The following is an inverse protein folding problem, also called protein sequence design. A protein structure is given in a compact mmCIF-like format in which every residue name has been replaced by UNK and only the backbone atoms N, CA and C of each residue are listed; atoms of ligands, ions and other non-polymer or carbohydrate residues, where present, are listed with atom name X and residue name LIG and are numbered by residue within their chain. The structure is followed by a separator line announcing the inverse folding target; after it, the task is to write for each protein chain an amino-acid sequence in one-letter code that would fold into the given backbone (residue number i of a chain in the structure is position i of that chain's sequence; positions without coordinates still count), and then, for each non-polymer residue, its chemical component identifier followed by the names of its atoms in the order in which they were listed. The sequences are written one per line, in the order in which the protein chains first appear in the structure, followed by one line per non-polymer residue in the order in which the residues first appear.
data_IF_101048631015
#
_entry.id   IF_101048631015
#
_cell.length_a   1.000
_cell.length_b   1.000
_cell.length_c   1.000
_cell.angle_alpha   90.00
_cell.angle_beta   90.00
_cell.angle_gamma   90.00
#
_symmetry.space_group_name_H-M   'P 1'
#
loop_
_entity.id
_entity.type
_entity.pdbx_description
1 polymer ?
#
# COMPACT_ATOMS: atom_id res chain seq x y z
N UNK A 1 -80.18 50.49 -26.34
CA UNK A 1 -79.27 50.23 -25.05
C UNK A 1 -79.56 49.75 -23.61
N UNK A 2 -79.56 48.10 -24.25
CA UNK A 2 -79.93 46.90 -23.32
C UNK A 2 -79.38 45.77 -23.54
N UNK A 3 -78.13 45.45 -23.55
CA UNK A 3 -77.44 43.88 -23.65
C UNK A 3 -76.02 43.97 -22.82
N UNK A 4 -75.30 45.32 -22.28
CA UNK A 4 -74.11 45.25 -22.11
C UNK A 4 -73.21 45.34 -20.92
N UNK A 5 -74.35 45.87 -20.08
CA UNK A 5 -74.42 45.42 -18.76
C UNK A 5 -74.38 43.55 -18.15
N UNK A 6 -75.19 42.71 -18.56
CA UNK A 6 -75.66 42.12 -18.13
C UNK A 6 -73.91 40.96 -18.57
N UNK A 7 -73.18 41.12 -19.82
CA UNK A 7 -71.84 40.20 -20.07
C UNK A 7 -71.03 40.74 -19.05
N UNK A 8 -71.40 41.87 -18.87
CA UNK A 8 -70.04 42.44 -17.17
C UNK A 8 -70.31 41.32 -16.06
N UNK A 9 -72.00 41.08 -15.97
CA UNK A 9 -72.19 40.62 -14.71
C UNK A 9 -72.09 39.08 -14.67
N UNK A 10 -72.01 38.84 -15.95
CA UNK A 10 -72.18 37.09 -15.71
C UNK A 10 -70.29 36.98 -15.74
N UNK A 11 -69.84 37.79 -16.26
CA UNK A 11 -68.02 37.69 -16.46
C UNK A 11 -67.89 37.90 -15.11
N UNK A 12 -67.65 38.88 -14.37
CA UNK A 12 -67.50 39.19 -12.50
C UNK A 12 -67.98 37.30 -12.03
N UNK A 13 -69.39 37.32 -11.99
CA UNK A 13 -69.85 35.53 -11.28
C UNK A 13 -68.66 34.44 -11.92
N UNK A 14 -68.55 34.55 -13.09
CA UNK A 14 -67.76 33.73 -13.41
C UNK A 14 -66.29 33.33 -13.09
N UNK A 15 -65.83 34.16 -12.31
CA UNK A 15 -64.07 34.98 -12.15
C UNK A 15 -64.23 34.62 -10.69
N UNK A 16 -65.55 35.37 -10.15
CA UNK A 16 -65.99 34.78 -8.36
C UNK A 16 -65.89 33.19 -7.99
N UNK A 17 -66.75 32.53 -9.30
CA UNK A 17 -66.77 31.00 -9.08
C UNK A 17 -65.58 30.28 -8.87
N UNK A 18 -64.46 30.84 -9.75
CA UNK A 18 -63.63 29.73 -10.27
C UNK A 18 -62.34 29.80 -8.89
N UNK A 19 -62.10 31.06 -7.58
CA UNK A 19 -61.29 31.20 -6.97
C UNK A 19 -62.10 30.69 -5.81
N UNK A 20 -63.53 30.00 -5.43
CA UNK A 20 -63.36 29.63 -4.00
C UNK A 20 -63.02 27.81 -4.52
N UNK A 21 -63.32 27.23 -5.49
CA UNK A 21 -62.93 25.49 -5.53
C UNK A 21 -61.22 25.66 -5.43
N UNK A 22 -60.38 26.42 -5.78
CA UNK A 22 -58.84 26.19 -5.37
C UNK A 22 -58.58 25.90 -4.12
N UNK A 23 -59.24 27.29 -3.27
CA UNK A 23 -58.63 27.70 -1.92
C UNK A 23 -60.08 26.53 -0.92
N UNK A 24 -60.88 26.59 -1.50
CA UNK A 24 -61.84 25.14 -0.63
C UNK A 24 -61.33 23.90 -0.38
N UNK A 25 -60.69 23.20 -1.42
CA UNK A 25 -60.45 21.36 -1.35
C UNK A 25 -59.10 21.57 -0.33
N UNK A 26 -58.21 22.32 -0.17
CA UNK A 26 -57.14 22.08 0.81
C UNK A 26 -57.55 22.60 1.70
N UNK A 27 -58.59 23.16 2.28
CA UNK A 27 -59.05 23.48 3.31
C UNK A 27 -60.15 22.75 3.92
N UNK A 28 -61.33 22.12 2.95
CA UNK A 28 -61.95 21.23 3.22
C UNK A 28 -61.33 19.64 3.46
N UNK A 29 -60.27 19.42 3.31
CA UNK A 29 -58.81 18.35 3.18
C UNK A 29 -58.68 18.10 4.77
N UNK A 30 -58.46 19.66 5.22
CA UNK A 30 -57.84 19.50 6.66
C UNK A 30 -59.11 19.57 7.60
N UNK A 31 -60.19 19.54 7.38
CA UNK A 31 -61.27 19.33 8.01
C UNK A 31 -61.49 18.13 9.28
N UNK A 32 -60.60 16.97 8.47
CA UNK A 32 -60.41 15.72 9.71
C UNK A 32 -58.87 15.57 10.48
N UNK A 33 -58.55 17.05 10.25
CA UNK A 33 -57.09 17.12 11.03
C UNK A 33 -57.18 17.86 12.14
N UNK A 34 -58.14 17.37 13.35
CA UNK A 34 -58.00 18.00 14.73
C UNK A 34 -56.55 17.50 14.86
N UNK A 35 -55.98 18.20 15.84
CA UNK A 35 -54.60 18.31 16.76
C UNK A 35 -53.37 18.91 15.36
N UNK A 36 -53.66 19.31 14.70
CA UNK A 36 -52.94 20.62 13.61
C UNK A 36 -51.74 21.33 14.20
N UNK A 37 -51.90 21.93 15.81
CA UNK A 37 -50.91 22.36 16.48
C UNK A 37 -50.24 21.58 16.95
N UNK A 38 -50.40 20.35 17.36
CA UNK A 38 -49.31 19.18 17.32
C UNK A 38 -48.49 18.51 16.19
N UNK A 39 -48.67 18.50 15.32
CA UNK A 39 -47.96 18.40 13.50
C UNK A 39 -47.45 19.78 13.50
N UNK A 40 -47.98 20.54 13.29
CA UNK A 40 -46.95 21.87 13.54
C UNK A 40 -45.49 21.90 14.80
N UNK A 41 -46.04 21.62 15.80
CA UNK A 41 -44.61 21.72 16.72
C UNK A 41 -43.94 20.77 16.56
N UNK A 42 -44.45 19.28 16.14
CA UNK A 42 -43.90 18.23 15.77
C UNK A 42 -42.55 18.33 14.07
N UNK A 43 -43.16 19.56 13.12
CA UNK A 43 -42.37 19.87 12.23
C UNK A 43 -42.11 21.15 12.65
N UNK A 44 -41.80 22.01 13.21
CA UNK A 44 -41.34 22.90 14.21
C UNK A 44 -39.78 22.46 14.97
N UNK A 45 -40.31 21.42 15.85
CA UNK A 45 -39.32 20.74 16.36
C UNK A 45 -37.86 19.81 15.40
N UNK A 46 -38.26 19.53 14.19
CA UNK A 46 -37.58 18.81 13.48
C UNK A 46 -36.44 19.94 12.49
N UNK A 47 -37.85 21.09 12.50
CA UNK A 47 -36.89 21.70 11.57
C UNK A 47 -35.66 22.76 12.47
N UNK A 48 -36.05 22.63 13.74
CA UNK A 48 -35.05 23.45 14.82
C UNK A 48 -34.32 22.53 15.02
N UNK A 49 -34.02 20.63 15.27
CA UNK A 49 -32.99 19.77 15.21
C UNK A 49 -32.48 20.11 14.32
N UNK A 50 -33.00 20.21 12.89
CA UNK A 50 -32.17 20.03 11.56
C UNK A 50 -31.25 21.39 11.76
N UNK A 51 -31.81 22.33 12.11
CA UNK A 51 -30.85 24.11 11.94
C UNK A 51 -29.84 24.18 13.38
N UNK A 52 -30.26 23.19 14.56
CA UNK A 52 -29.47 22.79 15.45
C UNK A 52 -27.64 21.88 14.58
N UNK A 53 -28.48 21.03 13.90
CA UNK A 53 -27.79 20.25 13.77
C UNK A 53 -26.70 20.68 12.10
N UNK A 54 -26.98 21.45 11.40
CA UNK A 54 -26.81 22.26 10.76
C UNK A 54 -25.69 23.38 11.19
N UNK A 55 -25.83 23.67 12.17
CA UNK A 55 -25.08 24.80 12.82
C UNK A 55 -23.93 24.67 13.66
N UNK A 56 -24.32 23.20 14.49
CA UNK A 56 -23.05 22.58 14.80
C UNK A 56 -21.79 21.99 13.44
N UNK A 57 -22.45 21.53 12.46
CA UNK A 57 -21.35 20.96 11.54
C UNK A 57 -20.86 22.48 10.91
N UNK A 58 -21.31 23.58 10.32
CA UNK A 58 -21.12 24.79 9.88
C UNK A 58 -19.76 25.12 11.21
N UNK A 59 -19.88 25.24 13.00
CA UNK A 59 -18.89 25.28 13.18
C UNK A 59 -17.55 24.64 13.43
N UNK A 60 -17.89 22.94 13.27
CA UNK A 60 -17.24 22.17 13.04
C UNK A 60 -16.13 22.28 12.01
N UNK A 61 -16.84 22.63 10.84
CA UNK A 61 -16.28 23.21 9.31
C UNK A 61 -15.37 24.68 9.70
N UNK A 62 -15.79 25.50 10.44
CA UNK A 62 -14.79 27.02 10.67
C UNK A 62 -13.87 25.95 11.42
N UNK A 63 -14.08 25.41 12.34
CA UNK A 63 -12.97 25.04 13.36
C UNK A 63 -12.06 23.88 12.61
N UNK A 64 -12.46 23.45 11.55
CA UNK A 64 -11.38 22.76 11.03
C UNK A 64 -10.84 23.57 9.53
N UNK A 65 -10.97 24.81 9.41
CA UNK A 65 -10.50 25.78 8.23
C UNK A 65 -9.36 26.61 9.12
N UNK A 66 -9.43 26.74 10.45
CA UNK A 66 -8.89 27.77 11.17
C UNK A 66 -7.54 27.27 11.58
N UNK A 67 -8.03 25.54 12.17
CA UNK A 67 -6.57 24.89 12.52
C UNK A 67 -5.88 24.33 11.38
N UNK A 68 -6.79 24.33 9.96
CA UNK A 68 -5.61 24.27 8.77
C UNK A 68 -4.58 25.35 8.26
N UNK A 69 -5.26 26.51 8.45
CA UNK A 69 -4.87 27.52 7.97
C UNK A 69 -3.56 27.67 9.01
N UNK A 70 -3.59 27.37 10.09
CA UNK A 70 -2.53 27.49 11.27
C UNK A 70 -1.44 26.28 10.91
N UNK A 71 -1.41 25.05 10.72
CA UNK A 71 -0.50 24.21 10.19
C UNK A 71 0.53 24.06 9.00
N UNK A 72 -0.94 24.82 7.72
CA UNK A 72 -0.07 25.44 6.52
C UNK A 72 0.86 26.39 6.49
N UNK A 73 0.25 27.70 7.42
CA UNK A 73 1.75 28.51 8.06
C UNK A 73 2.64 27.80 8.92
N UNK A 74 2.60 27.74 9.43
CA UNK A 74 3.82 26.48 9.97
C UNK A 74 4.36 25.98 9.11
N UNK A 75 3.89 24.91 8.14
CA UNK A 75 5.07 24.28 7.51
C UNK A 75 5.50 25.43 6.29
N UNK A 76 4.79 26.47 5.63
CA UNK A 76 5.56 27.40 4.83
C UNK A 76 6.82 27.91 5.76
N UNK A 77 6.63 28.30 6.98
CA UNK A 77 7.75 28.86 7.96
C UNK A 77 8.79 27.80 8.00
N UNK A 78 8.57 26.62 8.26
CA UNK A 78 9.98 25.64 8.22
C UNK A 78 10.23 25.11 7.10
N UNK A 79 9.67 25.30 5.71
CA UNK A 79 10.01 24.98 4.50
C UNK A 79 11.42 25.86 4.24
N UNK A 80 10.57 27.16 4.79
CA UNK A 80 11.55 28.32 4.04
C UNK A 80 12.81 28.45 4.89
N UNK A 81 13.07 27.96 6.12
CA UNK A 81 14.30 28.12 6.74
C UNK A 81 14.75 27.14 6.65
N UNK A 82 14.01 25.51 6.51
CA UNK A 82 15.07 24.73 5.38
C UNK A 82 15.77 24.79 4.22
N UNK A 83 14.82 25.64 3.20
CA UNK A 83 15.94 25.89 2.16
C UNK A 83 16.96 26.66 2.36
N UNK A 84 17.28 28.01 3.31
CA UNK A 84 18.10 28.55 3.69
C UNK A 84 19.42 27.73 4.24
N UNK A 85 19.21 26.68 4.98
CA UNK A 85 19.86 25.66 5.55
C UNK A 85 20.59 24.85 4.78
N UNK A 86 19.64 24.55 4.02
CA UNK A 86 20.63 24.09 2.43
C UNK A 86 21.27 24.76 1.50
N UNK A 87 20.74 25.69 1.42
CA UNK A 87 21.17 26.65 0.63
C UNK A 87 22.69 26.82 0.92
N UNK A 88 22.88 27.57 2.25
CA UNK A 88 24.13 27.99 2.80
C UNK A 88 24.19 27.23 4.40
N UNK A 89 24.78 26.31 4.44
CA UNK A 89 24.76 25.47 5.74
C UNK A 89 26.41 26.02 6.26
N UNK A 90 27.10 27.24 5.48
CA UNK A 90 28.13 27.92 6.22
C UNK A 90 27.82 28.85 7.23
N UNK A 91 26.96 29.08 7.30
CA UNK A 91 26.10 29.87 8.13
C UNK A 91 25.38 29.49 9.22
N UNK A 92 25.95 29.52 10.50
CA UNK A 92 25.58 28.55 11.44
C UNK A 92 24.19 29.13 12.37
N UNK A 93 24.01 30.25 12.07
CA UNK A 93 22.35 31.40 12.45
C UNK A 93 21.13 30.35 11.80
N UNK A 94 20.99 29.99 10.24
CA UNK A 94 20.25 29.27 9.45
C UNK A 94 20.57 27.71 9.97
N UNK A 95 21.44 27.66 9.83
CA UNK A 95 21.35 26.00 10.80
C UNK A 95 20.64 26.10 12.21
N UNK A 96 20.92 26.90 13.28
CA UNK A 96 20.13 27.34 14.54
C UNK A 96 18.69 27.69 14.41
N UNK A 97 18.35 28.60 13.67
CA UNK A 97 16.99 29.30 13.47
C UNK A 97 15.48 27.90 12.67
N UNK A 98 16.56 27.09 11.76
CA UNK A 98 16.05 25.59 11.49
C UNK A 98 15.75 24.44 12.72
N UNK A 99 16.83 24.35 13.20
CA UNK A 99 17.03 23.30 14.56
C UNK A 99 15.62 23.77 15.60
N UNK A 100 15.85 25.23 15.47
CA UNK A 100 14.60 25.59 17.04
C UNK A 100 13.16 25.33 16.73
N UNK A 101 13.25 25.64 14.96
CA UNK A 101 12.18 25.66 14.80
C UNK A 101 11.51 23.96 14.67
N UNK A 102 12.80 23.28 14.33
CA UNK A 102 11.86 21.35 14.29
C UNK A 102 12.00 21.22 15.70
N UNK A 103 12.52 22.11 16.87
CA UNK A 103 12.00 21.23 18.10
C UNK A 103 10.71 21.58 18.47
N UNK A 104 10.37 23.14 18.24
CA UNK A 104 9.07 22.84 18.41
C UNK A 104 7.86 21.84 17.63
N UNK A 105 8.24 21.81 16.21
CA UNK A 105 7.31 20.73 15.58
C UNK A 105 7.57 19.06 16.62
N UNK A 106 8.84 18.73 17.00
CA UNK A 106 8.97 17.67 17.95
C UNK A 106 8.23 18.11 19.21
N UNK A 107 8.31 19.30 19.96
CA UNK A 107 7.03 19.21 20.81
C UNK A 107 5.24 18.63 20.71
N UNK A 108 4.95 19.73 19.31
CA UNK A 108 3.92 18.95 19.21
C UNK A 108 3.31 17.64 18.99
N UNK A 109 4.03 16.82 18.19
CA UNK A 109 4.15 15.41 17.91
C UNK A 109 4.45 14.69 19.46
N UNK A 110 4.83 14.71 20.53
CA UNK A 110 4.92 14.49 22.07
C UNK A 110 3.49 14.70 22.38
N UNK A 111 2.80 15.43 21.85
CA UNK A 111 1.81 15.70 22.96
C UNK A 111 0.56 15.00 21.60
N UNK A 112 0.86 15.25 19.92
CA UNK A 112 -0.06 14.01 19.30
C UNK A 112 -0.22 13.07 20.18
N UNK A 113 1.20 12.39 20.30
CA UNK A 113 1.11 10.91 20.51
C UNK A 113 0.90 10.32 21.53
N UNK A 114 0.94 11.38 22.51
CA UNK A 114 0.17 11.46 24.06
C UNK A 114 -1.35 10.90 23.83
N UNK A 115 -2.03 12.14 23.09
CA UNK A 115 -3.50 12.17 22.35
C UNK A 115 -3.98 10.76 21.81
N UNK A 116 -2.93 10.19 20.99
CA UNK A 116 -3.30 8.78 20.42
C UNK A 116 -3.36 7.87 21.22
N UNK A 117 -2.53 7.14 22.21
CA UNK A 117 -2.31 6.95 22.79
C UNK A 117 -3.47 6.87 24.33
N UNK A 118 -3.64 8.03 24.10
CA UNK A 118 -5.62 8.32 24.83
C UNK A 118 -6.38 7.57 23.94
N UNK A 119 -6.76 7.88 22.29
CA UNK A 119 -7.46 7.47 22.03
C UNK A 119 -7.92 6.06 21.77
N UNK A 120 -6.30 5.69 21.80
CA UNK A 120 -6.26 3.81 21.54
C UNK A 120 -6.47 3.16 22.58
N UNK A 121 -6.39 3.95 23.80
CA UNK A 121 -6.88 3.20 24.89
C UNK A 121 -8.21 3.47 25.00
N UNK A 122 -9.32 4.16 24.82
CA UNK A 122 -10.81 3.91 24.90
C UNK A 122 -11.25 3.75 23.71
N UNK A 123 -10.39 2.98 22.64
CA UNK A 123 -10.65 2.79 21.18
C UNK A 123 -10.26 1.63 20.67
N UNK A 124 -10.07 0.45 21.79
CA UNK A 124 -8.94 -1.00 21.32
C UNK A 124 -9.76 -1.52 19.95
N UNK A 125 -10.96 -1.52 19.99
CA UNK A 125 -11.26 -2.34 18.74
C UNK A 125 -10.53 -1.70 17.22
N UNK A 126 -10.43 -0.17 17.15
CA UNK A 126 -9.68 0.42 15.92
C UNK A 126 -8.54 -0.49 15.69
N UNK A 127 -7.72 -0.75 16.54
CA UNK A 127 -6.45 -0.73 16.19
C UNK A 127 -6.01 -1.99 15.74
N UNK A 128 -4.79 -2.32 14.70
CA UNK A 128 -4.58 -3.46 13.76
C UNK A 128 -3.26 -3.98 14.66
N UNK A 129 -3.07 -4.22 16.15
CA UNK A 129 -2.00 -4.37 16.52
C UNK A 129 -2.20 -6.06 16.68
N UNK A 130 -3.30 -7.12 16.17
CA UNK A 130 -2.98 -8.32 15.68
C UNK A 130 -1.95 -8.30 14.71
N UNK A 131 -2.27 -7.54 13.61
CA UNK A 131 -1.37 -7.78 12.51
C UNK A 131 -0.30 -7.45 12.51
N UNK A 132 -0.43 -6.08 12.99
CA UNK A 132 1.12 -5.27 13.34
C UNK A 132 1.41 -4.55 14.88
N UNK A 133 1.92 -6.02 15.08
CA UNK A 133 1.78 -5.64 16.93
C UNK A 133 3.66 -4.11 17.05
N UNK A 134 3.18 -3.58 18.03
CA UNK A 134 3.97 -2.86 18.25
C UNK A 134 5.00 -3.05 19.37
N UNK A 135 4.46 -3.91 20.44
CA UNK A 135 5.33 -4.37 21.53
C UNK A 135 6.72 -5.18 20.83
N UNK A 136 7.32 -5.01 21.53
CA UNK A 136 9.20 -5.94 21.17
C UNK A 136 8.81 -7.51 21.29
N UNK A 137 7.61 -7.57 21.90
CA UNK A 137 7.73 -9.55 22.11
C UNK A 137 7.03 -9.58 20.76
N UNK A 138 5.79 -8.90 20.30
CA UNK A 138 5.02 -9.47 19.46
C UNK A 138 5.47 -8.76 18.00
N UNK A 139 6.68 -8.12 17.98
CA UNK A 139 7.52 -7.97 17.06
C UNK A 139 8.09 -9.23 16.77
N UNK A 140 8.87 -9.48 17.84
CA UNK A 140 9.76 -10.98 17.22
C UNK A 140 9.11 -11.96 17.49
N UNK A 141 7.97 -12.37 17.27
CA UNK A 141 6.88 -13.15 17.36
C UNK A 141 6.65 -13.57 15.54
N UNK A 142 6.34 -12.01 14.99
CA UNK A 142 5.88 -12.20 13.82
C UNK A 142 7.49 -12.24 12.95
N UNK A 143 7.92 -11.52 13.12
CA UNK A 143 9.62 -11.89 12.50
C UNK A 143 9.89 -13.18 12.29
N UNK A 144 9.84 -13.87 13.70
CA UNK A 144 10.11 -15.32 13.69
C UNK A 144 8.56 -16.06 12.81
N UNK A 145 7.97 -15.48 12.72
CA UNK A 145 6.91 -16.25 11.85
C UNK A 145 6.93 -15.85 10.31
N UNK A 146 7.29 -14.46 9.53
CA UNK A 146 7.74 -14.51 8.78
C UNK A 146 8.92 -14.86 8.11
N UNK A 147 10.02 -14.89 9.30
CA UNK A 147 11.74 -16.11 9.24
C UNK A 147 10.84 -17.42 8.56
N UNK A 148 9.68 -17.90 9.66
CA UNK A 148 9.03 -19.29 8.91
C UNK A 148 8.90 -19.35 7.61
N UNK A 149 7.98 -18.46 7.25
CA UNK A 149 7.21 -18.19 5.85
C UNK A 149 8.84 -18.43 4.70
N UNK A 150 9.30 -17.23 4.92
CA UNK A 150 10.39 -17.43 4.34
C UNK A 150 11.38 -18.35 4.32
N UNK A 151 11.59 -18.85 4.91
CA UNK A 151 12.13 -20.39 5.03
C UNK A 151 11.71 -21.88 3.96
N UNK A 152 10.16 -21.75 4.48
CA UNK A 152 9.48 -22.16 4.21
C UNK A 152 9.40 -22.67 2.37
N UNK A 153 9.90 -21.00 2.10
CA UNK A 153 9.58 -20.60 0.55
C UNK A 153 10.96 -21.32 -0.05
N UNK A 154 12.11 -20.82 0.43
CA UNK A 154 13.23 -21.27 -0.03
C UNK A 154 13.40 -22.53 -0.11
N UNK A 155 13.59 -23.37 1.19
CA UNK A 155 13.12 -24.63 0.84
C UNK A 155 12.22 -25.48 -0.63
N UNK A 156 11.26 -24.85 -0.93
CA UNK A 156 10.37 -25.11 -1.67
C UNK A 156 10.80 -25.32 -3.04
N UNK A 157 11.58 -24.01 -2.72
CA UNK A 157 12.50 -23.77 -4.30
C UNK A 157 13.68 -24.29 -4.43
N UNK A 158 14.42 -24.72 -3.37
CA UNK A 158 15.71 -25.70 -3.49
C UNK A 158 15.77 -26.67 -4.01
N UNK A 159 14.28 -27.69 -3.88
CA UNK A 159 13.95 -28.56 -4.74
C UNK A 159 14.47 -29.09 -5.94
N UNK A 160 14.14 -27.44 -7.15
CA UNK A 160 13.36 -26.59 -8.16
C UNK A 160 14.71 -26.37 -8.61
N UNK A 161 15.75 -26.10 -8.13
CA UNK A 161 16.72 -25.48 -8.26
C UNK A 161 18.29 -25.82 -8.31
N UNK A 162 19.66 -25.65 -8.94
CA UNK A 162 20.92 -25.59 -8.33
C UNK A 162 21.78 -24.29 -8.49
N UNK A 163 22.43 -24.42 -7.69
CA UNK A 163 23.63 -23.23 -8.30
C UNK A 163 24.52 -23.60 -8.19
N UNK A 164 25.24 -22.59 -9.07
CA UNK A 164 26.94 -22.24 -9.53
C UNK A 164 27.57 -21.05 -8.95
N UNK A 165 28.07 -21.51 -7.88
CA UNK A 165 29.54 -20.76 -7.57
C UNK A 165 30.42 -20.81 -8.41
N UNK A 166 30.44 -19.57 -8.77
CA UNK A 166 31.94 -19.50 -10.01
C UNK A 166 32.88 -18.39 -9.13
N UNK A 167 34.21 -19.13 -9.45
CA UNK A 167 35.33 -18.47 -8.06
C UNK A 167 36.85 -18.60 -8.52
N UNK A 168 37.96 -18.19 -8.28
CA UNK A 168 39.18 -18.25 -8.31
C UNK A 168 39.62 -18.01 -6.86
N UNK A 169 40.45 -19.19 -6.73
CA UNK A 169 40.90 -19.04 -5.25
C UNK A 169 42.22 -17.72 -5.33
N UNK A 170 42.40 -17.32 -6.46
CA UNK A 170 43.10 -15.94 -6.33
C UNK A 170 42.67 -14.52 -5.74
N UNK A 171 41.37 -14.99 -6.05
CA UNK A 171 40.56 -14.14 -5.18
C UNK A 171 40.20 -13.58 -4.16
N UNK A 172 40.56 -12.68 -3.27
CA UNK A 172 40.34 -12.38 -1.75
C UNK A 172 38.54 -12.67 -1.50
N UNK A 173 37.59 -11.92 -2.24
CA UNK A 173 36.44 -11.68 -1.78
C UNK A 173 35.99 -13.47 -2.43
N UNK A 174 36.38 -14.18 -3.44
CA UNK A 174 35.73 -15.57 -3.54
C UNK A 174 36.14 -16.42 -2.59
N UNK A 175 37.09 -16.67 -1.17
CA UNK A 175 37.43 -16.89 -0.46
C UNK A 175 36.83 -16.93 0.63
N UNK A 176 36.66 -15.57 0.73
CA UNK A 176 35.50 -14.85 1.82
C UNK A 176 33.69 -15.56 1.82
N UNK A 177 33.37 -15.31 0.23
CA UNK A 177 32.25 -16.08 0.17
C UNK A 177 31.79 -17.68 0.04
N UNK A 178 33.36 -17.97 -0.44
CA UNK A 178 32.42 -19.72 -0.25
C UNK A 178 32.32 -20.05 0.60
N UNK A 179 32.41 -19.72 2.45
CA UNK A 179 32.31 -20.49 3.61
C UNK A 179 30.71 -20.18 4.11
N UNK A 180 30.31 -18.81 3.25
CA UNK A 180 28.77 -18.16 3.30
C UNK A 180 27.85 -19.00 2.64
N UNK A 181 28.47 -19.33 1.26
CA UNK A 181 27.42 -19.73 0.17
C UNK A 181 27.40 -21.43 0.70
N UNK A 182 28.63 -22.16 1.38
CA UNK A 182 28.19 -22.80 1.85
C UNK A 182 27.89 -23.53 3.58
N UNK A 183 27.32 -22.56 4.35
CA UNK A 183 26.15 -22.36 5.47
C UNK A 183 24.92 -22.84 4.65
N UNK A 184 24.84 -21.42 3.81
CA UNK A 184 23.16 -21.17 2.92
C UNK A 184 22.92 -22.65 2.21
N UNK A 185 23.77 -23.36 1.84
CA UNK A 185 23.32 -24.38 0.67
C UNK A 185 23.05 -25.40 1.35
N UNK A 186 24.00 -25.89 2.87
CA UNK A 186 23.53 -26.42 3.61
C UNK A 186 22.32 -26.51 4.32
N UNK A 187 22.02 -24.93 5.07
CA UNK A 187 20.79 -24.57 5.66
C UNK A 187 19.33 -25.38 4.72
N UNK A 188 19.53 -25.03 3.25
CA UNK A 188 18.39 -25.07 2.86
C UNK A 188 18.82 -26.60 2.17
N UNK A 189 19.66 -27.24 1.86
CA UNK A 189 20.20 -28.41 1.24
C UNK A 189 19.91 -28.40 -0.56
N UNK A 190 20.57 -27.05 -0.58
CA UNK A 190 20.62 -26.70 -2.16
C UNK A 190 21.93 -27.67 -2.65
N UNK A 191 21.29 -28.32 -3.83
CA UNK A 191 22.50 -28.59 -4.66
C UNK A 191 23.74 -27.47 -5.19
N UNK A 192 24.72 -27.63 -5.00
CA UNK A 192 25.27 -26.77 -5.40
C UNK A 192 27.04 -27.10 -5.46
N UNK A 193 27.36 -26.65 -6.95
CA UNK A 193 28.52 -26.99 -7.89
C UNK A 193 29.21 -25.86 -7.81
N UNK A 194 30.68 -25.47 -7.83
CA UNK A 194 31.59 -24.72 -8.03
C UNK A 194 32.55 -25.20 -9.05
N UNK A 195 32.29 -23.61 -10.59
CA UNK A 195 32.81 -23.42 -11.59
C UNK A 195 34.16 -22.50 -11.34
N UNK A 196 35.29 -23.10 -11.34
CA UNK A 196 36.92 -22.65 -11.55
C UNK A 196 37.51 -22.29 -12.44
N UNK A 197 37.88 -20.80 -11.86
CA UNK A 197 38.28 -19.96 -13.41
C UNK A 197 39.74 -20.23 -13.40
N UNK A 198 40.57 -20.84 -12.40
CA UNK A 198 41.73 -21.06 -12.48
C UNK A 198 42.33 -22.39 -12.67
N UNK A 199 41.13 -23.43 -12.61
CA UNK A 199 41.41 -24.84 -12.60
C UNK A 199 41.99 -25.40 -11.28
N UNK A 200 41.40 -24.36 -10.30
CA UNK A 200 41.88 -25.05 -8.29
C UNK A 200 40.41 -25.10 -8.13
N UNK A 201 40.89 -26.35 -6.98
CA UNK A 201 39.53 -27.34 -6.44
C UNK A 201 39.09 -26.11 -5.09
N UNK A 202 37.79 -25.71 -4.93
CA UNK A 202 37.18 -25.25 -3.82
C UNK A 202 37.21 -26.62 -2.59
N UNK A 203 37.12 -25.59 -1.53
CA UNK A 203 36.95 -26.57 -0.48
C UNK A 203 35.50 -27.14 0.44
N UNK A 204 35.01 -26.40 -0.29
CA UNK A 204 33.33 -26.44 -0.09
C UNK A 204 32.56 -27.37 -0.86
N UNK A 205 32.83 -27.27 -2.02
CA UNK A 205 32.42 -27.58 -3.12
C UNK A 205 32.98 -28.49 -4.14
N UNK A 206 32.00 -29.60 -4.96
CA UNK A 206 32.65 -30.13 -6.00
C UNK A 206 32.35 -29.39 -7.14
N UNK A 207 33.87 -29.44 -7.70
CA UNK A 207 34.55 -27.79 -8.04
C UNK A 207 35.05 -29.05 -9.73
N UNK A 208 34.15 -28.17 -11.00
CA UNK A 208 34.33 -28.16 -12.03
C UNK A 208 34.98 -27.15 -12.65
N UNK A 209 36.15 -27.33 -13.53
CA UNK A 209 36.70 -26.59 -14.37
C UNK A 209 36.72 -26.57 -15.78
N UNK A 210 35.89 -25.73 -16.80
CA UNK A 210 35.34 -25.24 -18.03
C UNK A 210 35.15 -24.21 -18.46
N UNK A 211 36.37 -23.66 -19.01
CA UNK A 211 36.67 -21.84 -19.28
C UNK A 211 35.49 -21.69 -20.55
N UNK A 212 34.95 -22.88 -21.30
CA UNK A 212 34.21 -22.57 -22.48
C UNK A 212 32.71 -22.47 -21.46
N UNK A 213 32.06 -22.74 -20.70
CA UNK A 213 31.01 -22.46 -19.81
C UNK A 213 30.82 -21.45 -18.95
N UNK A 214 32.01 -21.04 -18.48
CA UNK A 214 32.14 -19.38 -17.91
C UNK A 214 31.85 -18.39 -19.24
N UNK A 215 32.31 -18.82 -19.76
CA UNK A 215 32.44 -17.47 -21.17
C UNK A 215 30.75 -17.49 -21.74
N UNK A 216 30.34 -18.98 -21.70
CA UNK A 216 28.99 -19.35 -22.32
C UNK A 216 28.00 -18.47 -21.68
N UNK A 217 28.10 -18.56 -20.12
CA UNK A 217 27.47 -17.94 -18.68
C UNK A 217 27.69 -16.64 -19.18
N UNK A 218 28.82 -16.02 -19.28
CA UNK A 218 28.60 -14.31 -19.26
C UNK A 218 29.44 -13.71 -18.37
N UNK A 219 29.88 -14.52 -17.21
CA UNK A 219 30.01 -14.12 -15.78
C UNK A 219 31.52 -13.39 -16.28
N UNK A 220 31.51 -12.22 -15.93
CA UNK A 220 32.85 -11.43 -16.08
C UNK A 220 33.85 -10.76 -14.79
N UNK A 221 33.23 -11.47 -14.11
CA UNK A 221 33.73 -10.92 -12.24
C UNK A 221 33.18 -12.27 -11.47
N UNK A 222 34.49 -12.52 -10.61
CA UNK A 222 34.10 -13.10 -9.92
C UNK A 222 34.43 -12.73 -8.24
N UNK A 223 33.68 -13.02 -6.99
CA UNK A 223 32.94 -14.38 -7.10
C UNK A 223 31.75 -13.91 -7.60
N UNK A 224 30.66 -14.91 -8.28
CA UNK A 224 29.61 -15.24 -9.16
C UNK A 224 28.28 -16.41 -8.70
N UNK A 225 27.38 -16.23 -8.49
CA UNK A 225 26.42 -17.17 -7.71
C UNK A 225 25.24 -16.94 -8.96
N UNK A 226 25.60 -18.58 -9.49
CA UNK A 226 24.21 -17.90 -10.57
C UNK A 226 23.15 -19.57 -10.36
N UNK A 227 22.05 -19.49 -10.32
CA UNK A 227 20.74 -20.01 -9.79
C UNK A 227 20.24 -20.51 -11.16
N UNK A 228 20.02 -21.59 -11.59
CA UNK A 228 19.69 -22.96 -12.34
C UNK A 228 18.31 -23.02 -12.38
N UNK A 229 17.41 -23.45 -12.97
CA UNK A 229 16.20 -24.20 -12.38
C UNK A 229 16.94 -26.05 -12.82
N UNK A 230 16.78 -26.89 -12.69
CA UNK A 230 16.52 -28.36 -12.86
C UNK A 230 16.23 -28.66 -13.98
N UNK A 231 15.06 -27.52 -14.73
CA UNK A 231 14.77 -27.84 -15.68
C UNK A 231 15.39 -27.29 -16.92
N UNK A 232 16.49 -26.85 -16.98
CA UNK A 232 17.78 -25.97 -17.65
C UNK A 232 16.75 -25.06 -18.35
N UNK A 233 16.01 -24.55 -18.39
CA UNK A 233 14.98 -23.50 -19.29
C UNK A 233 15.35 -21.96 -18.42
N UNK A 234 16.07 -21.94 -17.34
CA UNK A 234 15.62 -20.38 -16.67
C UNK A 234 16.92 -20.52 -15.45
N UNK A 235 17.96 -19.03 -16.19
CA UNK A 235 19.12 -19.18 -15.26
C UNK A 235 18.80 -17.79 -14.56
N UNK A 236 19.39 -17.60 -13.01
CA UNK A 236 19.61 -15.89 -12.91
C UNK A 236 21.19 -16.15 -12.31
N UNK A 237 21.77 -14.68 -12.64
CA UNK A 237 22.83 -14.63 -11.62
C UNK A 237 22.01 -13.47 -10.38
N UNK A 238 22.25 -14.27 -9.39
CA UNK A 238 21.75 -14.00 -7.93
C UNK A 238 22.48 -12.99 -7.41
N UNK A 239 23.90 -12.97 -7.54
CA UNK A 239 24.67 -12.28 -6.82
C UNK A 239 26.27 -12.57 -7.63
N UNK A 240 26.72 -11.18 -7.52
CA UNK A 240 27.90 -10.73 -7.76
C UNK A 240 28.63 -9.77 -7.48
N UNK A 241 29.85 -10.93 -6.53
CA UNK A 241 30.97 -10.40 -5.64
C UNK A 241 30.37 -10.73 -4.37
N UNK A 242 31.11 -10.26 -3.33
CA UNK A 242 31.01 -10.95 -1.77
C UNK A 242 29.43 -10.61 -1.24
N UNK A 243 29.47 -12.15 -0.90
CA UNK A 243 27.38 -12.28 -0.61
C UNK A 243 27.38 -12.30 0.86
N UNK A 244 26.19 -11.59 1.61
CA UNK A 244 26.05 -11.85 2.85
C UNK A 244 24.50 -13.12 2.97
N UNK A 245 24.51 -14.13 4.29
CA UNK A 245 23.67 -14.67 4.51
C UNK A 245 22.09 -13.77 3.75
N UNK A 246 21.94 -13.53 4.72
CA UNK A 246 20.59 -12.50 4.23
C UNK A 246 20.67 -12.25 2.73
N UNK A 247 21.15 -11.75 2.55
CA UNK A 247 21.66 -11.45 0.99
C UNK A 247 20.58 -12.17 -0.02
N UNK A 248 21.21 -13.47 0.23
CA UNK A 248 21.09 -14.64 -0.65
C UNK A 248 19.36 -15.15 0.17
N UNK A 249 19.48 -15.03 0.84
CA UNK A 249 17.58 -15.17 1.23
C UNK A 249 16.66 -14.54 0.29
N UNK A 250 17.35 -13.15 0.72
CA UNK A 250 16.58 -11.84 -0.23
C UNK A 250 16.57 -12.53 -2.07
N UNK A 251 17.28 -12.94 -2.42
CA UNK A 251 17.52 -13.02 -3.66
C UNK A 251 16.95 -14.29 -4.02
N UNK A 252 16.55 -15.24 -3.04
CA UNK A 252 16.24 -16.41 -3.85
C UNK A 252 14.42 -16.37 -3.72
N UNK A 253 14.01 -15.76 -2.32
CA UNK A 253 12.84 -15.33 -2.60
C UNK A 253 12.37 -14.36 -3.61
N UNK A 254 13.20 -13.51 -4.30
CA UNK A 254 12.89 -12.83 -5.71
C UNK A 254 12.76 -13.71 -6.76
N UNK A 255 13.94 -15.00 -6.81
CA UNK A 255 13.53 -16.16 -7.90
C UNK A 255 12.60 -16.81 -7.42
N UNK A 256 12.18 -17.21 -6.61
CA UNK A 256 10.51 -18.04 -6.34
C UNK A 256 9.75 -17.16 -6.84
N UNK A 257 9.41 -16.04 -6.51
CA UNK A 257 7.95 -15.36 -7.05
C UNK A 257 8.06 -14.96 -8.34
N UNK A 258 9.64 -14.93 -9.31
CA UNK A 258 9.52 -15.00 -10.97
C UNK A 258 9.21 -15.87 -11.07
N UNK A 259 9.51 -17.42 -11.09
CA UNK A 259 9.71 -18.74 -11.22
C UNK A 259 8.23 -18.80 -11.06
N UNK A 260 7.12 -18.66 -10.32
CA UNK A 260 6.11 -19.05 -9.50
C UNK A 260 5.47 -18.38 -11.05
N UNK A 261 5.47 -16.98 -10.91
CA UNK A 261 4.85 -16.04 -12.16
C UNK A 261 5.39 -16.90 -13.14
N UNK A 262 5.96 -17.27 -13.88
CA UNK A 262 6.19 -18.09 -15.01
C UNK A 262 5.91 -19.30 -15.17
N UNK A 263 5.65 -19.94 -13.89
CA UNK A 263 4.72 -21.07 -13.78
C UNK A 263 2.93 -20.74 -14.09
N UNK A 264 2.55 -19.87 -13.20
CA UNK A 264 1.23 -19.67 -13.77
C UNK A 264 0.75 -18.82 -15.33
N UNK A 265 1.74 -18.35 -15.66
CA UNK A 265 2.11 -17.56 -17.23
C UNK A 265 1.67 -18.90 -18.22
N UNK A 266 2.59 -19.87 -17.67
CA UNK A 266 2.32 -20.79 -18.38
C UNK A 266 1.41 -22.03 -18.63
N UNK A 267 0.54 -22.08 -17.98
CA UNK A 267 -0.46 -22.52 -17.24
C UNK A 267 -1.82 -21.89 -17.99
N UNK A 268 -1.74 -20.52 -17.64
CA UNK A 268 -2.69 -19.64 -18.22
C UNK A 268 -2.70 -19.91 -20.00
N UNK A 269 -1.62 -19.66 -20.25
CA UNK A 269 -1.07 -19.76 -21.65
C UNK A 269 -1.55 -21.44 -22.48
N UNK A 270 -1.31 -22.28 -21.26
CA UNK A 270 -2.01 -23.97 -22.20
C UNK A 270 -3.49 -23.85 -21.71
N UNK A 271 -3.98 -23.31 -21.30
CA UNK A 271 -5.65 -23.19 -21.02
C UNK A 271 -6.46 -22.61 -21.87
N UNK A 272 -5.63 -20.81 -22.65
CA UNK A 272 -6.12 -20.63 -23.63
C UNK A 272 -6.23 -21.80 -24.97
N UNK A 273 -4.75 -22.60 -24.90
CA UNK A 273 -4.68 -23.22 -26.64
C UNK A 273 -6.02 -24.27 -26.34
N UNK A 274 -6.10 -24.45 -25.20
CA UNK A 274 -7.05 -25.49 -25.01
C UNK A 274 -8.60 -25.72 -25.39
N UNK A 275 -8.95 -24.25 -24.64
CA UNK A 275 -10.00 -23.89 -25.00
C UNK A 275 -10.42 -22.92 -26.68
N UNK A 276 -9.76 -22.54 -27.11
CA UNK A 276 -9.37 -22.39 -28.62
C UNK A 276 -9.39 -23.60 -29.75
N UNK A 277 -8.75 -24.57 -29.40
CA UNK A 277 -8.73 -25.78 -30.06
C UNK A 277 -10.12 -26.43 -29.63
N UNK A 278 -10.71 -26.48 -28.71
CA UNK A 278 -12.09 -27.40 -28.50
C UNK A 278 -13.23 -26.04 -29.41
N UNK A 279 -13.42 -24.63 -29.25
CA UNK A 279 -13.86 -24.17 -30.14
C UNK A 279 -13.73 -24.27 -32.18
N UNK A 280 -12.47 -24.98 -32.10
CA UNK A 280 -12.56 -25.10 -33.78
C UNK A 280 -13.36 -26.60 -33.93
N UNK A 281 -13.02 -27.36 -33.20
CA UNK A 281 -13.56 -28.83 -33.28
C UNK A 281 -14.73 -28.87 -33.29
N UNK A 282 -15.69 -28.08 -32.55
CA UNK A 282 -17.27 -27.85 -32.89
C UNK A 282 -17.52 -26.34 -33.56
N UNK A 283 -16.80 -26.18 -34.86
CA UNK A 283 -17.25 -25.24 -35.70
C UNK A 283 -17.03 -25.93 -37.16
N UNK A 284 -17.13 -27.07 -37.03
CA UNK A 284 -17.60 -28.46 -38.44
C UNK A 284 -18.58 -28.94 -37.91
#
# INVERSE_FOLDING_TARGET
MRCIKTKHLVTVLLICMQASFVSANDFLHQRYRGWLWFEERKQQKINEEIQQELEKVQKQEQERAIARAEVEAFSKELDDLKYMMIRYPENLDHVYAYKKKEAEMLDAALKLDHSYRLVNLLHPNDINHKENPVNLYGRKIRQQEEQKVQEEKIAELADKIELFFVFSSDCPYSLQAAPVVSQFTQKYKIATEALSTNGQESQYFKTHFNQELVNMLGIESVPSLILVTKDSKTRFEIARGAVSFSELEEKLLLAHEILKDHELKSALTLEQKANSSERFKNAE
#
